data_IF_560104313451
#
_entry.id   IF_560104313451
#
_cell.length_a   1.000
_cell.length_b   1.000
_cell.length_c   1.000
_cell.angle_alpha   90.00
_cell.angle_beta   90.00
_cell.angle_gamma   90.00
#
_symmetry.space_group_name_H-M   'P 1'
#
loop_
_entity.id
_entity.type
_entity.pdbx_description
1 polymer ?
#
# COMPACT_ATOMS: atom_id res chain seq x y z
N UNK A 1 48.84 33.04 18.80
CA UNK A 1 47.67 34.27 19.37
C UNK A 1 46.80 34.02 17.92
N UNK A 2 46.03 33.25 18.08
CA UNK A 2 44.41 32.99 18.77
C UNK A 2 43.80 33.84 17.95
N UNK A 3 43.01 33.27 17.39
CA UNK A 3 41.35 33.04 17.38
C UNK A 3 40.40 33.91 17.40
N UNK A 4 39.55 33.80 16.07
CA UNK A 4 38.46 34.22 16.20
C UNK A 4 37.45 32.99 15.58
N UNK A 5 36.51 32.50 16.50
CA UNK A 5 36.00 31.27 16.72
C UNK A 5 35.13 31.22 15.91
N UNK A 6 34.89 29.94 15.54
CA UNK A 6 33.32 29.83 14.58
C UNK A 6 31.94 29.40 15.36
N UNK A 7 31.00 30.00 15.12
CA UNK A 7 30.05 29.77 16.19
C UNK A 7 29.28 28.48 16.51
N UNK A 8 29.25 28.14 17.62
CA UNK A 8 28.95 26.65 17.88
C UNK A 8 27.39 26.97 18.01
N UNK A 9 26.64 26.38 16.75
CA UNK A 9 25.15 26.07 16.16
C UNK A 9 25.17 24.91 17.01
N UNK A 10 25.52 24.26 18.46
CA UNK A 10 25.49 23.21 18.94
C UNK A 10 23.83 22.75 18.52
N UNK A 11 23.31 22.11 17.38
CA UNK A 11 22.49 20.78 17.53
C UNK A 11 23.13 20.03 16.41
N UNK A 12 24.13 18.95 17.02
CA UNK A 12 24.30 17.29 15.68
C UNK A 12 22.79 17.20 15.86
N UNK A 13 22.27 16.96 15.19
CA UNK A 13 21.20 16.03 14.40
C UNK A 13 22.26 15.04 14.82
N UNK A 14 21.48 14.23 16.30
CA UNK A 14 21.85 12.54 16.50
C UNK A 14 20.39 11.95 15.59
N UNK A 15 20.77 11.70 14.18
CA UNK A 15 20.72 10.58 13.73
C UNK A 15 20.58 9.31 14.25
N UNK A 16 19.69 8.56 15.22
CA UNK A 16 20.14 7.53 16.52
C UNK A 16 21.32 6.60 15.26
N UNK A 17 21.82 6.08 15.84
CA UNK A 17 23.26 5.32 15.09
C UNK A 17 22.34 3.51 14.35
N UNK A 18 21.60 3.77 15.11
CA UNK A 18 20.78 2.41 14.77
C UNK A 18 19.46 2.68 14.32
N UNK A 19 18.79 1.79 13.34
CA UNK A 19 17.45 2.28 12.66
C UNK A 19 16.35 2.39 14.07
N UNK A 20 15.56 3.24 13.69
CA UNK A 20 14.26 3.66 14.77
C UNK A 20 13.26 1.88 14.91
N UNK A 21 13.91 1.28 15.53
CA UNK A 21 12.37 0.05 16.01
C UNK A 21 11.43 0.88 16.40
N UNK A 22 10.39 1.21 15.21
CA UNK A 22 8.95 1.27 15.88
C UNK A 22 8.00 0.02 15.38
N UNK A 23 7.41 -0.41 16.21
CA UNK A 23 6.23 -1.48 16.34
C UNK A 23 5.62 -1.28 14.92
N UNK A 24 5.13 -2.34 14.11
CA UNK A 24 4.44 -1.94 12.70
C UNK A 24 3.17 -1.47 13.00
N UNK A 25 2.61 -1.73 13.83
CA UNK A 25 1.34 -0.95 14.66
C UNK A 25 1.56 0.55 15.10
N UNK A 26 2.40 0.96 15.31
CA UNK A 26 2.59 2.52 15.27
C UNK A 26 3.35 2.97 13.83
N UNK A 27 4.16 2.23 13.40
CA UNK A 27 4.49 2.82 12.09
C UNK A 27 3.59 4.25 11.19
N UNK A 28 2.45 3.44 11.35
CA UNK A 28 1.10 4.16 10.90
C UNK A 28 0.36 5.29 11.39
N UNK A 29 0.66 5.34 12.40
CA UNK A 29 -0.12 6.64 13.43
C UNK A 29 1.38 7.68 13.66
N UNK A 30 2.71 7.05 13.68
CA UNK A 30 3.96 7.78 13.33
C UNK A 30 4.14 8.44 11.89
N UNK A 31 3.99 7.56 11.25
CA UNK A 31 4.02 8.35 9.83
C UNK A 31 2.68 9.44 9.39
N UNK A 32 1.40 9.59 9.79
CA UNK A 32 0.59 10.32 9.59
C UNK A 32 0.91 11.46 10.13
N UNK A 33 1.31 11.86 11.57
CA UNK A 33 1.52 12.65 12.13
C UNK A 33 2.74 13.74 11.59
N UNK A 34 3.87 12.64 11.18
CA UNK A 34 4.90 13.69 10.32
C UNK A 34 4.42 14.35 9.33
N UNK A 35 3.64 13.43 8.39
CA UNK A 35 3.37 13.81 7.32
C UNK A 35 2.09 15.17 7.38
N UNK A 36 1.87 14.93 8.30
CA UNK A 36 0.70 16.34 8.54
C UNK A 36 1.08 17.78 9.07
N UNK A 37 3.02 17.13 9.29
CA UNK A 37 3.79 18.72 9.97
C UNK A 37 3.80 19.71 9.26
N UNK A 38 3.46 21.40 9.44
CA UNK A 38 3.93 22.30 8.46
C UNK A 38 5.07 22.51 8.06
N UNK A 39 5.61 21.75 8.21
CA UNK A 39 7.70 21.88 7.81
C UNK A 39 7.67 20.85 7.37
N UNK A 40 7.06 19.87 6.31
CA UNK A 40 7.08 18.96 5.51
C UNK A 40 6.61 18.99 4.35
N UNK A 41 7.13 19.41 3.52
CA UNK A 41 6.72 19.44 1.77
C UNK A 41 5.72 18.51 1.65
N UNK A 42 4.60 19.26 0.80
CA UNK A 42 3.38 18.54 0.24
C UNK A 42 4.23 16.98 -0.46
N UNK A 43 5.09 17.36 -1.34
CA UNK A 43 4.87 16.04 -2.35
C UNK A 43 6.36 14.92 -1.96
N UNK A 44 6.52 15.52 -0.48
CA UNK A 44 7.20 14.49 1.07
C UNK A 44 6.00 13.66 1.65
N UNK A 45 5.01 14.67 1.98
CA UNK A 45 3.63 14.08 2.68
C UNK A 45 3.26 12.98 2.13
N UNK A 46 2.58 13.16 0.42
CA UNK A 46 2.72 12.40 -0.75
C UNK A 46 3.01 11.21 -0.73
N UNK A 47 4.64 10.86 -1.26
CA UNK A 47 5.24 9.90 -0.98
C UNK A 47 4.88 9.43 0.71
N UNK A 48 5.08 9.99 1.54
CA UNK A 48 4.29 9.22 2.68
C UNK A 48 3.49 7.91 2.74
N UNK A 49 2.41 8.85 2.39
CA UNK A 49 0.95 8.39 2.63
C UNK A 49 0.81 7.23 1.23
N UNK A 50 1.52 7.19 0.09
CA UNK A 50 1.75 6.25 -1.12
C UNK A 50 2.81 5.43 -0.58
N UNK A 51 3.26 5.53 0.31
CA UNK A 51 4.23 3.98 0.86
C UNK A 51 3.56 3.41 1.84
N UNK A 52 2.27 3.93 2.82
CA UNK A 52 1.95 3.37 3.48
C UNK A 52 0.35 2.68 2.66
N UNK A 53 0.33 3.32 1.79
CA UNK A 53 -0.48 2.25 0.91
C UNK A 53 -0.23 1.57 0.10
N UNK A 54 0.77 1.59 -0.04
CA UNK A 54 1.33 0.18 -0.49
C UNK A 54 1.36 -1.10 0.27
N UNK A 55 1.91 -0.24 1.64
CA UNK A 55 2.37 -1.60 2.64
C UNK A 55 0.66 -2.12 3.20
N UNK A 56 -0.30 -1.14 3.13
CA UNK A 56 -1.60 -1.63 3.35
C UNK A 56 -2.10 -2.56 2.12
N UNK A 57 -2.09 -2.59 1.17
CA UNK A 57 -2.17 -3.51 -0.38
C UNK A 57 -1.26 -4.84 0.09
N UNK A 58 0.02 -4.70 0.46
CA UNK A 58 0.72 -6.29 0.28
C UNK A 58 -0.08 -6.84 2.06
N UNK A 59 -0.49 -6.03 2.73
CA UNK A 59 -0.81 -6.76 4.02
C UNK A 59 -1.79 -7.53 3.24
N UNK A 60 -3.17 -6.70 3.16
CA UNK A 60 -4.37 -7.29 2.65
C UNK A 60 -3.95 -8.62 1.62
N UNK A 61 -3.28 -8.20 0.69
CA UNK A 61 -2.85 -9.94 -0.33
C UNK A 61 -2.51 -11.04 0.24
N UNK A 62 -1.83 -10.59 1.50
CA UNK A 62 -1.22 -11.63 2.26
C UNK A 62 -2.36 -12.10 3.43
N UNK A 63 -3.24 -11.31 3.25
CA UNK A 63 -4.47 -11.67 4.21
C UNK A 63 -5.52 -12.49 3.09
N UNK A 64 -5.92 -12.11 2.30
CA UNK A 64 -6.20 -12.92 0.89
C UNK A 64 -5.69 -14.11 1.07
N UNK A 65 -4.55 -14.62 0.35
CA UNK A 65 -3.49 -15.67 0.52
C UNK A 65 -3.98 -16.74 1.68
N UNK A 66 -4.10 -15.99 2.79
CA UNK A 66 -4.36 -16.78 3.85
C UNK A 66 -5.60 -17.44 4.40
N UNK A 67 -6.55 -16.55 3.99
CA UNK A 67 -8.08 -16.74 3.80
C UNK A 67 -8.38 -18.15 3.00
N UNK A 68 -7.48 -17.87 1.17
CA UNK A 68 -7.54 -19.09 0.15
C UNK A 68 -6.75 -20.19 1.14
N UNK A 69 -5.65 -19.99 1.25
CA UNK A 69 -4.98 -21.23 1.72
C UNK A 69 -5.46 -22.26 3.13
N UNK A 70 -6.58 -21.62 4.19
CA UNK A 70 -6.73 -22.18 4.92
C UNK A 70 -8.81 -22.24 4.66
N UNK A 71 -9.23 -22.23 3.43
CA UNK A 71 -10.49 -22.61 2.88
C UNK A 71 -11.74 -21.43 3.87
N UNK A 72 -10.86 -21.05 4.14
CA UNK A 72 -12.08 -20.12 4.79
C UNK A 72 -12.54 -18.58 4.24
N UNK A 73 -12.04 -18.45 3.04
CA UNK A 73 -12.29 -17.17 2.20
C UNK A 73 -13.71 -16.59 1.58
N UNK A 74 -14.32 -17.69 1.66
CA UNK A 74 -16.14 -17.64 1.23
C UNK A 74 -16.57 -16.86 2.66
N UNK A 75 -16.03 -17.14 3.67
CA UNK A 75 -16.86 -16.98 5.30
C UNK A 75 -15.99 -15.05 5.26
N UNK A 76 -14.82 -15.23 4.69
CA UNK A 76 -14.68 -14.13 4.86
C UNK A 76 -14.87 -12.98 3.63
N UNK A 77 -15.60 -13.30 2.65
CA UNK A 77 -15.89 -12.23 1.49
C UNK A 77 -16.55 -11.18 1.83
N UNK A 78 -17.29 -10.69 2.74
CA UNK A 78 -17.94 -9.42 3.12
C UNK A 78 -17.01 -8.70 3.55
N UNK A 79 -15.74 -9.07 4.47
CA UNK A 79 -15.12 -8.04 4.40
C UNK A 79 -14.01 -7.97 4.06
N UNK A 80 -13.67 -8.62 3.02
CA UNK A 80 -12.89 -8.84 1.97
C UNK A 80 -13.08 -7.76 0.82
N UNK A 81 -14.13 -7.78 0.60
CA UNK A 81 -14.64 -6.51 -0.15
C UNK A 81 -15.17 -5.74 0.50
N UNK A 82 -15.21 -5.31 1.67
CA UNK A 82 -15.31 -4.15 2.37
C UNK A 82 -13.90 -3.26 1.87
N UNK A 83 -12.41 -4.40 2.55
CA UNK A 83 -11.69 -3.72 2.51
C UNK A 83 -10.66 -2.76 1.40
N UNK A 84 -11.15 -4.37 0.34
CA UNK A 84 -10.89 -3.51 -0.93
C UNK A 84 -11.86 -2.74 -1.48
N UNK A 85 -12.85 -2.02 -1.42
CA UNK A 85 -13.41 -1.37 -2.06
C UNK A 85 -12.87 -0.05 -0.83
N UNK A 86 -12.04 -0.22 0.30
CA UNK A 86 -11.23 1.39 1.12
C UNK A 86 -10.27 1.14 0.28
N UNK A 87 -9.34 0.17 0.12
CA UNK A 87 -8.22 0.43 -0.46
C UNK A 87 -8.46 1.38 -1.97
N UNK A 88 -8.95 0.80 -2.53
CA UNK A 88 -9.49 1.74 -3.98
C UNK A 88 -9.58 3.22 -3.94
N UNK A 89 -10.77 3.30 -3.35
CA UNK A 89 -10.72 4.47 -2.21
C UNK A 89 -9.88 5.79 -2.01
N UNK A 90 -8.88 5.21 -1.00
CA UNK A 90 -7.67 5.85 -0.60
C UNK A 90 -6.61 6.08 -1.50
N UNK A 91 -6.19 4.92 -2.74
CA UNK A 91 -5.20 5.16 -3.57
C UNK A 91 -6.16 5.72 -4.50
N UNK A 92 -7.20 5.90 -5.21
CA UNK A 92 -7.64 6.98 -6.28
C UNK A 92 -7.59 8.52 -5.41
N UNK A 93 -7.80 8.58 -3.89
CA UNK A 93 -7.74 9.99 -3.11
C UNK A 93 -6.31 10.32 -3.71
N UNK A 94 -5.67 9.48 -3.36
CA UNK A 94 -3.95 9.86 -3.24
C UNK A 94 -3.37 10.26 -4.62
N UNK A 95 -4.11 9.41 -5.67
CA UNK A 95 -3.40 9.85 -7.46
C UNK A 95 -3.72 11.30 -7.31
N UNK A 96 -5.41 11.53 -7.08
CA UNK A 96 -5.90 12.82 -7.22
C UNK A 96 -4.96 14.37 -6.85
N UNK A 97 -4.84 13.98 -5.11
CA UNK A 97 -3.61 14.93 -4.11
C UNK A 97 -2.00 14.19 -5.43
N UNK A 98 -1.81 13.64 -5.38
CA UNK A 98 0.10 13.84 -6.19
C UNK A 98 0.06 14.44 -7.82
N UNK A 99 -1.37 13.91 -8.22
CA UNK A 99 -1.52 15.04 -9.44
C UNK A 99 -1.96 16.31 -9.40
N UNK A 100 -2.32 16.73 -8.17
CA UNK A 100 -2.19 18.33 -7.98
C UNK A 100 -1.27 18.74 -7.23
N UNK A 101 -0.13 18.05 -6.56
CA UNK A 101 0.97 18.52 -5.70
C UNK A 101 2.39 18.04 -5.60
N UNK A 102 2.00 17.10 -6.46
CA UNK A 102 3.42 16.59 -6.89
C UNK A 102 3.83 15.38 -6.06
N UNK A 103 4.70 14.21 -6.84
CA UNK A 103 5.11 13.24 -5.44
C UNK A 103 6.89 13.52 -5.26
N UNK A 104 7.45 13.24 -4.43
CA UNK A 104 8.97 13.54 -3.89
C UNK A 104 9.56 11.68 -4.46
N UNK A 105 10.82 11.98 -4.86
CA UNK A 105 11.39 11.07 -5.45
C UNK A 105 11.80 10.44 -3.90
N UNK A 106 11.48 9.22 -3.21
CA UNK A 106 11.61 8.05 -2.19
C UNK A 106 12.90 7.33 -2.62
N UNK A 107 13.54 6.72 -1.57
CA UNK A 107 14.50 5.86 -2.15
C UNK A 107 13.79 4.10 -2.24
N UNK A 108 12.66 4.73 -2.61
CA UNK A 108 12.06 3.09 -2.98
C UNK A 108 11.94 3.21 -4.11
N UNK A 109 11.80 4.53 -4.90
CA UNK A 109 11.81 5.03 -6.55
C UNK A 109 10.40 4.66 -7.09
N UNK A 110 9.39 4.12 -6.52
CA UNK A 110 7.55 3.90 -7.03
C UNK A 110 7.67 5.81 -7.82
N UNK A 111 6.83 5.20 -8.75
CA UNK A 111 6.32 6.62 -9.61
C UNK A 111 4.56 6.51 -8.99
N UNK A 112 3.93 7.82 -9.60
CA UNK A 112 2.64 7.89 -9.87
C UNK A 112 2.33 6.42 -10.60
N UNK A 113 2.64 6.11 -11.75
CA UNK A 113 1.92 5.12 -12.80
C UNK A 113 2.10 3.65 -11.73
N UNK A 114 3.16 3.14 -11.08
CA UNK A 114 3.08 2.26 -9.94
C UNK A 114 2.11 2.11 -9.12
N UNK A 115 1.57 3.62 -8.70
CA UNK A 115 0.34 3.21 -7.82
C UNK A 115 -1.31 3.16 -8.61
N UNK A 116 -1.30 3.55 -9.95
CA UNK A 116 -2.28 3.29 -10.84
C UNK A 116 -2.17 2.12 -11.40
N UNK A 117 -1.27 1.56 -11.86
CA UNK A 117 -1.09 0.05 -12.07
C UNK A 117 -1.80 -0.37 -11.00
N UNK A 118 -0.98 -0.63 -9.37
CA UNK A 118 -1.74 -1.20 -8.40
C UNK A 118 -3.14 -1.14 -7.83
N UNK A 119 -3.48 0.27 -8.42
CA UNK A 119 -5.44 0.54 -8.38
C UNK A 119 -6.30 -0.47 -9.66
N UNK A 120 -5.35 -0.47 -11.03
CA UNK A 120 -6.31 -0.90 -11.79
C UNK A 120 -6.23 -2.82 -11.47
N UNK A 121 -4.93 -3.17 -10.40
CA UNK A 121 -4.90 -4.65 -10.01
C UNK A 121 -6.14 -4.71 -8.88
N UNK A 122 -6.05 -3.68 -7.82
CA UNK A 122 -7.26 -3.87 -7.07
C UNK A 122 -8.59 -3.94 -7.62
N UNK A 123 -8.75 -2.94 -8.58
CA UNK A 123 -10.04 -2.67 -9.48
C UNK A 123 -10.64 -4.21 -10.15
N UNK A 124 -9.64 -4.68 -10.52
CA UNK A 124 -9.90 -6.56 -11.34
C UNK A 124 -9.75 -7.10 -10.36
N UNK A 125 -9.20 -7.59 -9.02
CA UNK A 125 -9.73 -7.77 -8.51
C UNK A 125 -10.85 -7.69 -7.58
N UNK A 126 -11.19 -6.19 -7.59
CA UNK A 126 -12.64 -5.82 -7.14
C UNK A 126 -14.13 -6.84 -7.75
N UNK A 127 -14.03 -6.65 -9.32
CA UNK A 127 -14.70 -6.88 -10.31
C UNK A 127 -14.68 -8.52 -9.66
N UNK A 128 -13.77 -9.47 -10.26
CA UNK A 128 -13.85 -10.73 -9.98
C UNK A 128 -14.57 -11.15 -8.72
N UNK A 129 -14.43 -10.52 -7.55
CA UNK A 129 -15.21 -10.84 -6.24
C UNK A 129 -16.36 -10.27 -5.82
N UNK A 130 -16.57 -9.35 -6.97
CA UNK A 130 -18.44 -8.85 -7.08
C UNK A 130 -19.23 -9.69 -8.39
N UNK A 131 -18.57 -10.40 -9.19
CA UNK A 131 -19.13 -10.60 -10.52
C UNK A 131 -20.02 -12.17 -10.02
N UNK A 132 -20.74 -12.54 -10.60
CA UNK A 132 -21.31 -13.32 -10.82
C UNK A 132 -20.79 -14.68 -11.10
N UNK A 133 -20.91 -15.41 -9.74
CA UNK A 133 -20.47 -16.54 -9.42
C UNK A 133 -20.45 -17.52 -10.72
N UNK A 134 -19.19 -18.28 -10.88
CA UNK A 134 -19.13 -19.40 -12.18
C UNK A 134 -20.59 -20.26 -11.90
N UNK A 135 -21.14 -20.51 -13.82
CA UNK A 135 -21.94 -21.18 -13.12
C UNK A 135 -21.77 -22.72 -13.21
N UNK A 136 -22.44 -23.76 -12.63
CA UNK A 136 -21.90 -25.17 -12.18
C UNK A 136 -21.58 -25.37 -13.92
N UNK A 137 -21.89 -25.32 -15.18
CA UNK A 137 -21.07 -25.63 -16.33
C UNK A 137 -19.79 -25.05 -16.87
N UNK A 138 -19.73 -24.01 -16.32
CA UNK A 138 -18.85 -23.13 -16.73
C UNK A 138 -17.58 -23.93 -15.12
N UNK A 139 -17.79 -24.11 -14.24
CA UNK A 139 -17.07 -24.52 -13.42
C UNK A 139 -16.62 -26.16 -13.85
N UNK A 140 -17.20 -26.76 -14.38
CA UNK A 140 -17.34 -28.13 -14.89
C UNK A 140 -16.38 -28.46 -16.22
N UNK A 141 -16.37 -27.03 -16.98
CA UNK A 141 -15.52 -27.19 -17.83
C UNK A 141 -13.96 -26.67 -17.82
N UNK A 142 -14.30 -25.32 -16.46
CA UNK A 142 -12.21 -24.88 -16.07
C UNK A 142 -12.08 -26.44 -15.27
N UNK A 143 -12.76 -26.98 -14.62
CA UNK A 143 -12.22 -28.02 -14.19
C UNK A 143 -11.70 -29.16 -15.77
N UNK A 144 -11.94 -29.68 -16.18
CA UNK A 144 -12.24 -30.26 -17.82
C UNK A 144 -10.85 -29.85 -18.08
N UNK A 145 -10.54 -28.51 -18.05
CA UNK A 145 -9.31 -27.98 -18.69
C UNK A 145 -8.13 -28.23 -17.97
N UNK A 146 -7.98 -28.35 -16.55
CA UNK A 146 -7.17 -28.69 -15.84
C UNK A 146 -6.62 -30.34 -15.19
N UNK A 147 -7.63 -31.28 -15.62
CA UNK A 147 -7.21 -32.40 -14.95
C UNK A 147 -6.87 -33.14 -16.41
N UNK A 148 -6.64 -32.47 -17.15
CA UNK A 148 -5.99 -33.12 -18.74
C UNK A 148 -6.63 -33.83 -19.05
N UNK A 149 -6.76 -33.85 -20.60
CA UNK A 149 -7.44 -34.60 -21.06
C UNK A 149 -6.37 -35.41 -21.72
N UNK A 150 -6.26 -36.92 -21.15
CA UNK A 150 -6.07 -37.94 -21.70
C UNK A 150 -7.07 -38.13 -22.42
N UNK A 151 -7.08 -37.84 -23.87
CA UNK A 151 -6.96 -38.48 -25.05
C UNK A 151 -6.68 -39.63 -25.01
#
# INVERSE_FOLDING_TARGET
MTLTEPIETGRRFNYPSEPLKIPADQIQSVIQLVAQQPSIPVPLANAMFASMWFLNVDAFRKLEEKFMQSGKYGESLSDHRAMLANLIADGEALVAVINKNGLAMTAIKFTIEDIRATLNSLHEAFQCEHGEKNSPEMVQMIEGLFDGATA
#
